data_IF_709833123205
#
_entry.id   IF_709833123205
#
_cell.length_a   1.000
_cell.length_b   1.000
_cell.length_c   1.000
_cell.angle_alpha   90.00
_cell.angle_beta   90.00
_cell.angle_gamma   90.00
#
_symmetry.space_group_name_H-M   'P 1'
#
loop_
_entity.id
_entity.type
_entity.pdbx_description
1 polymer ?
#
# COMPACT_ATOMS: atom_id res chain seq x y z
N UNK A 1 -7.05 -3.00 -0.19
CA UNK A 1 -6.64 -1.74 -0.92
C UNK A 1 -6.06 -0.93 -0.74
N UNK A 2 -6.09 -0.02 -1.63
CA UNK A 2 -4.83 1.30 -1.92
C UNK A 2 -5.75 2.26 -2.05
N UNK A 3 -5.89 3.34 -1.27
CA UNK A 3 -6.25 4.48 -1.78
C UNK A 3 -5.70 5.83 -1.00
N UNK A 4 -6.20 7.06 -1.23
CA UNK A 4 -6.17 8.25 -0.12
C UNK A 4 -6.87 7.85 0.78
N UNK A 5 -7.25 9.65 1.42
CA UNK A 5 -7.68 10.21 2.71
C UNK A 5 -9.95 9.06 2.51
N UNK A 6 -10.09 8.62 3.63
CA UNK A 6 -11.36 8.33 3.97
C UNK A 6 -11.59 7.39 3.01
N UNK A 7 -10.93 6.24 2.22
CA UNK A 7 -10.76 5.34 1.85
C UNK A 7 -12.05 4.62 0.78
N UNK A 8 -13.24 5.50 0.60
CA UNK A 8 -14.23 5.88 -0.26
C UNK A 8 -14.80 4.57 -0.68
N UNK A 9 -15.43 4.20 -1.22
CA UNK A 9 -15.90 2.87 -1.73
C UNK A 9 -15.83 2.21 -2.02
N UNK A 10 -14.24 2.00 -1.95
CA UNK A 10 -13.53 0.53 -1.52
C UNK A 10 -13.34 0.10 -0.25
N UNK A 11 -13.43 0.85 0.58
CA UNK A 11 -13.22 0.32 2.12
C UNK A 11 -14.36 -0.39 2.43
N UNK A 12 -15.09 -0.47 1.69
CA UNK A 12 -16.25 -1.71 1.92
C UNK A 12 -16.24 -2.67 1.39
N UNK A 13 -15.46 -3.12 0.24
CA UNK A 13 -15.00 -3.92 -0.64
C UNK A 13 -13.76 -4.88 -0.15
N UNK A 14 -12.78 -4.07 0.84
CA UNK A 14 -11.58 -4.99 1.01
C UNK A 14 -11.54 -4.96 2.79
N UNK A 15 -11.01 -6.57 2.80
CA UNK A 15 -10.57 -6.83 4.48
C UNK A 15 -9.27 -6.03 4.64
N UNK A 16 -8.94 -5.56 4.04
CA UNK A 16 -7.53 -4.53 4.30
C UNK A 16 -7.53 -3.73 4.03
N UNK A 17 -7.46 -2.43 3.94
CA UNK A 17 -7.58 -1.34 3.72
C UNK A 17 -5.88 -0.21 3.88
N UNK A 18 -5.52 -0.05 3.08
CA UNK A 18 -4.49 1.48 3.31
C UNK A 18 -5.11 2.63 2.32
N UNK A 19 -5.47 3.68 3.62
CA UNK A 19 -6.04 4.60 3.09
C UNK A 19 -4.73 5.83 4.00
N UNK A 20 -4.33 6.55 2.58
CA UNK A 20 -2.85 7.29 2.83
C UNK A 20 -3.80 8.21 3.63
N UNK A 21 -3.51 8.90 4.53
CA UNK A 21 -3.71 10.57 5.34
C UNK A 21 -3.72 11.66 4.38
N UNK A 22 -3.60 11.33 3.18
CA UNK A 22 -3.63 13.16 2.06
C UNK A 22 -4.81 12.62 1.14
N UNK A 23 -4.85 14.25 0.69
CA UNK A 23 -5.91 14.19 -0.40
C UNK A 23 -5.55 14.95 -1.61
N UNK A 24 -4.14 15.06 -1.86
CA UNK A 24 -3.08 14.73 -3.27
C UNK A 24 -2.93 13.97 -3.37
N UNK A 25 -3.39 13.30 -4.98
CA UNK A 25 -3.25 12.20 -5.74
C UNK A 25 -2.00 11.85 -5.90
N UNK A 26 -0.54 12.60 -6.11
CA UNK A 26 0.88 12.69 -6.28
C UNK A 26 1.54 12.01 -4.98
N UNK A 27 0.79 12.80 -3.83
CA UNK A 27 1.24 12.29 -2.32
C UNK A 27 0.69 11.30 -2.36
N UNK A 28 -0.63 10.25 -2.42
CA UNK A 28 -1.01 9.23 -1.98
C UNK A 28 -0.41 8.52 -2.97
N UNK A 29 0.19 8.34 -4.11
CA UNK A 29 0.40 8.11 -5.11
C UNK A 29 1.99 7.49 -5.03
N UNK A 30 2.79 8.82 -4.13
CA UNK A 30 4.16 8.33 -3.69
C UNK A 30 3.89 7.45 -2.51
N UNK A 31 3.41 7.73 -1.66
CA UNK A 31 3.20 6.99 -0.38
C UNK A 31 2.92 4.78 -0.93
N UNK A 32 1.86 4.78 -2.32
CA UNK A 32 1.67 3.74 -2.50
C UNK A 32 2.83 3.05 -3.18
N UNK A 33 3.44 3.97 -3.71
CA UNK A 33 4.98 3.15 -4.21
C UNK A 33 6.07 2.47 -3.40
N UNK A 34 5.97 3.64 -2.17
CA UNK A 34 6.90 3.52 -1.06
C UNK A 34 6.54 1.89 -0.74
N UNK A 35 5.15 1.77 0.03
CA UNK A 35 4.51 0.76 0.51
C UNK A 35 4.51 -0.67 -0.23
N UNK A 36 4.60 -0.57 -1.47
CA UNK A 36 4.18 -1.80 -2.30
C UNK A 36 5.86 -2.04 -2.54
N UNK A 37 7.05 -1.09 -3.01
CA UNK A 37 8.34 -1.82 -2.45
C UNK A 37 8.85 -2.43 -1.13
N UNK A 38 7.72 -1.82 -0.32
CA UNK A 38 7.90 -2.72 1.21
C UNK A 38 7.24 -4.03 1.09
N UNK A 39 6.16 -4.22 0.57
CA UNK A 39 5.43 -5.79 0.76
C UNK A 39 6.28 -5.90 -0.27
N UNK A 40 6.73 -5.95 -1.73
CA UNK A 40 7.79 -6.91 -2.61
C UNK A 40 8.57 -7.47 -1.90
N UNK A 41 9.62 -6.53 -0.79
CA UNK A 41 10.52 -7.00 -0.16
C UNK A 41 10.44 -8.08 1.39
N UNK A 42 9.18 -7.99 1.44
CA UNK A 42 8.98 -8.44 2.71
C UNK A 42 8.45 -9.96 2.19
N UNK A 43 7.82 -10.03 1.37
CA UNK A 43 6.91 -11.34 0.27
C UNK A 43 8.43 -11.99 -0.09
N UNK A 44 9.64 -11.12 -0.58
CA UNK A 44 10.48 -11.55 -1.21
C UNK A 44 11.40 -12.23 -0.52
N UNK A 45 12.07 -11.52 0.70
CA UNK A 45 12.22 -12.09 2.09
C UNK A 45 11.91 -13.42 2.45
N UNK A 46 10.13 -13.49 3.03
CA UNK A 46 9.50 -14.54 3.21
C UNK A 46 9.48 -16.05 2.61
N UNK A 47 9.55 -15.63 0.86
CA UNK A 47 9.34 -16.71 0.03
C UNK A 47 10.72 -17.17 -0.33
N UNK A 48 11.87 -16.49 -0.20
CA UNK A 48 13.49 -16.81 -1.01
C UNK A 48 13.87 -16.97 -0.07
N UNK A 49 14.14 -15.98 0.89
CA UNK A 49 14.74 -15.97 1.91
C UNK A 49 15.68 -14.48 1.75
N UNK A 50 16.70 -13.88 2.92
CA UNK A 50 17.27 -12.79 2.74
C UNK A 50 17.96 -12.49 1.26
N UNK A 51 17.29 -11.31 0.23
CA UNK A 51 18.34 -10.87 -1.09
C UNK A 51 19.39 -10.43 -0.37
N UNK A 52 20.47 -10.87 -0.88
CA UNK A 52 21.88 -10.77 -0.52
C UNK A 52 22.13 -9.35 -1.05
#
# INVERSE_FOLDING_TARGET
GFTGRGGGALAAECDLLLAVPADSTPRVQEAHGTVIHILCDLIETELFGEAN
#
